data_IF_857944354223
#
_entry.id   IF_857944354223
#
_cell.length_a   1.000
_cell.length_b   1.000
_cell.length_c   1.000
_cell.angle_alpha   90.00
_cell.angle_beta   90.00
_cell.angle_gamma   90.00
#
_symmetry.space_group_name_H-M   'P 1'
#
loop_
_entity.id
_entity.type
_entity.pdbx_description
1 polymer ?
#
# COMPACT_ATOMS: atom_id res chain seq x y z
N UNK A 1 7.47 18.43 13.61
CA UNK A 1 6.74 17.19 14.48
C UNK A 1 5.35 17.20 14.58
N UNK A 2 5.43 15.83 13.53
CA UNK A 2 3.96 15.00 13.78
C UNK A 2 3.66 13.96 13.70
N UNK A 3 3.06 13.50 14.71
CA UNK A 3 2.96 11.85 15.11
C UNK A 3 2.59 11.05 13.71
N UNK A 4 3.02 9.86 13.96
CA UNK A 4 2.20 8.28 12.74
C UNK A 4 0.64 8.23 13.59
N UNK A 5 -0.47 8.21 13.04
CA UNK A 5 -1.53 7.74 13.75
C UNK A 5 -2.35 6.78 12.76
N UNK A 6 -2.21 5.26 13.07
CA UNK A 6 -2.94 4.34 12.62
C UNK A 6 -4.63 4.66 12.03
N UNK A 7 -4.62 4.15 11.24
CA UNK A 7 -6.41 4.76 10.61
C UNK A 7 -7.04 3.38 9.90
N UNK A 8 -8.08 2.64 9.79
CA UNK A 8 -9.03 1.87 9.27
C UNK A 8 -8.67 2.07 8.09
N UNK A 9 -8.90 1.37 7.32
CA UNK A 9 -9.70 2.26 5.55
C UNK A 9 -10.99 1.38 5.43
N UNK A 10 -11.62 2.45 4.79
CA UNK A 10 -12.87 2.34 4.28
C UNK A 10 -12.88 0.22 3.65
N UNK A 11 -14.09 0.17 3.70
CA UNK A 11 -14.52 -1.32 3.28
C UNK A 11 -15.42 -1.24 2.17
N UNK A 12 -16.64 -0.25 1.78
CA UNK A 12 -17.33 0.15 1.14
C UNK A 12 -16.67 1.15 -0.41
N UNK A 13 -16.77 0.41 -1.55
CA UNK A 13 -16.60 1.26 -2.76
C UNK A 13 -17.52 1.22 -3.69
N UNK A 14 -17.32 2.48 -4.55
CA UNK A 14 -18.67 2.71 -5.38
C UNK A 14 -18.01 2.11 -6.86
N UNK A 15 -18.74 1.60 -7.71
CA UNK A 15 -18.43 0.75 -8.93
C UNK A 15 -18.07 2.06 -9.86
N UNK A 16 -17.07 2.07 -10.44
CA UNK A 16 -16.63 3.11 -11.76
C UNK A 16 -16.03 4.18 -11.00
N UNK A 17 -16.07 4.23 -9.37
CA UNK A 17 -15.25 5.22 -8.64
C UNK A 17 -13.80 5.16 -7.88
N UNK A 18 -13.15 5.79 -8.65
CA UNK A 18 -12.16 5.59 -7.46
C UNK A 18 -11.84 5.30 -5.98
N UNK A 19 -10.99 4.65 -5.50
CA UNK A 19 -11.05 3.99 -4.33
C UNK A 19 -9.67 3.76 -3.30
N UNK A 20 -9.90 4.31 -2.10
CA UNK A 20 -8.23 4.42 -1.37
C UNK A 20 -8.29 3.12 -0.75
N UNK A 21 -7.64 2.12 -0.16
CA UNK A 21 -7.20 1.72 0.87
C UNK A 21 -5.74 1.99 1.50
N UNK A 22 -6.43 2.28 2.92
CA UNK A 22 -5.28 2.95 3.97
C UNK A 22 -4.75 1.61 4.14
N UNK A 23 -3.37 1.61 4.17
CA UNK A 23 -2.24 0.87 5.28
C UNK A 23 -1.37 1.86 5.97
N UNK A 24 -1.35 2.09 7.06
CA UNK A 24 -0.47 2.96 8.01
C UNK A 24 -0.45 2.22 8.78
N UNK A 25 1.28 2.11 8.96
CA UNK A 25 2.37 1.23 10.30
C UNK A 25 2.89 2.06 11.06
N UNK A 26 2.94 2.89 11.88
CA UNK A 26 3.21 3.63 12.76
C UNK A 26 4.93 2.91 13.41
N UNK A 27 6.05 3.17 13.35
CA UNK A 27 6.50 2.91 13.85
C UNK A 27 6.78 2.98 16.00
N UNK A 28 6.89 2.68 16.47
CA UNK A 28 6.71 2.69 17.63
C UNK A 28 7.41 3.95 18.65
N UNK A 29 8.82 4.04 18.00
CA UNK A 29 9.83 5.15 18.07
C UNK A 29 10.21 5.92 17.01
N UNK A 30 9.56 7.21 16.27
CA UNK A 30 9.74 8.26 15.04
C UNK A 30 10.97 8.34 15.14
N UNK A 31 12.08 8.91 15.99
CA UNK A 31 13.29 8.95 15.96
C UNK A 31 14.32 7.64 15.13
N UNK A 32 13.66 6.61 15.42
CA UNK A 32 14.54 5.34 15.52
C UNK A 32 14.77 5.31 13.77
N UNK A 33 16.05 5.05 12.98
CA UNK A 33 16.21 5.14 11.43
C UNK A 33 15.48 3.74 10.92
N UNK A 34 14.60 3.90 10.10
CA UNK A 34 14.19 2.85 9.66
C UNK A 34 14.19 2.85 8.06
N UNK A 35 14.20 1.43 7.02
CA UNK A 35 13.85 1.32 5.69
C UNK A 35 13.06 0.22 5.52
N UNK A 36 11.97 0.53 4.52
CA UNK A 36 10.84 -0.22 4.16
C UNK A 36 10.61 -0.54 2.86
N UNK A 37 9.70 -1.61 2.49
CA UNK A 37 8.98 -1.48 1.14
C UNK A 37 7.40 -1.55 1.53
N UNK A 38 6.79 -2.10 0.64
CA UNK A 38 5.19 -2.09 0.44
C UNK A 38 5.11 -3.27 -0.29
N UNK A 39 4.12 -4.36 0.15
CA UNK A 39 3.56 -5.29 -1.04
C UNK A 39 2.19 -5.60 -0.59
N UNK A 40 1.36 -5.44 -1.67
CA UNK A 40 0.24 -5.59 -1.32
C UNK A 40 -0.16 -7.29 -2.15
N UNK A 41 -1.02 -7.71 -1.33
CA UNK A 41 -1.52 -9.00 -2.01
C UNK A 41 -3.54 -9.02 -1.90
N UNK A 42 -3.69 -9.54 -2.80
CA UNK A 42 -5.32 -9.80 -2.90
C UNK A 42 -5.05 -11.22 -3.45
N UNK A 43 -6.72 -11.54 -2.71
CA UNK A 43 -7.35 -13.02 -3.14
C UNK A 43 -8.59 -12.44 -3.01
N UNK A 44 -9.74 -12.95 -4.67
CA UNK A 44 -10.86 -12.59 -4.72
C UNK A 44 -11.34 -14.01 -3.98
N UNK A 45 -13.03 -13.32 -3.84
CA UNK A 45 -13.46 -14.85 -3.53
C UNK A 45 -13.71 -16.13 -4.13
N UNK A 46 -13.74 -16.87 -3.34
CA UNK A 46 -13.35 -18.27 -3.49
C UNK A 46 -12.39 -18.74 -4.27
N UNK A 47 -11.07 -17.75 -4.07
CA UNK A 47 -9.83 -18.10 -4.52
C UNK A 47 -9.28 -19.17 -2.91
N UNK A 48 -8.45 -19.83 -3.50
CA UNK A 48 -7.58 -20.28 -2.48
C UNK A 48 -6.31 -19.55 -1.68
N UNK A 49 -5.04 -18.70 -2.41
CA UNK A 49 -4.43 -18.45 -1.87
C UNK A 49 -4.33 -16.96 -2.63
N UNK A 50 -3.46 -16.01 -1.64
CA UNK A 50 -3.37 -14.69 -2.02
C UNK A 50 -2.10 -14.56 -3.30
N UNK A 51 -2.44 -13.34 -3.99
CA UNK A 51 -1.79 -13.34 -5.10
C UNK A 51 -1.03 -11.78 -5.28
N UNK A 52 0.25 -11.19 -4.86
CA UNK A 52 1.32 -10.54 -5.05
C UNK A 52 0.26 -9.16 -6.25
N UNK A 53 -0.10 -7.99 -6.38
CA UNK A 53 -0.87 -7.49 -6.60
C UNK A 53 0.47 -5.97 -6.79
N UNK A 54 0.92 -5.87 -5.55
CA UNK A 54 2.08 -4.49 -5.95
C UNK A 54 3.21 -4.56 -5.22
N UNK A 55 4.27 -4.19 -5.86
CA UNK A 55 5.16 -3.57 -4.67
C UNK A 55 5.96 -2.27 -4.91
N UNK A 56 6.32 -1.86 -3.40
CA UNK A 56 6.91 -0.17 -3.66
C UNK A 56 8.12 -0.68 -3.28
N UNK A 57 9.39 -0.06 -3.61
CA UNK A 57 10.06 0.03 -2.97
C UNK A 57 10.10 1.71 -3.79
N UNK A 58 10.94 2.93 -2.52
CA UNK A 58 11.03 4.24 -2.92
C UNK A 58 12.32 4.46 -4.14
N UNK A 59 13.36 3.25 -4.46
CA UNK A 59 14.29 3.63 -5.61
C UNK A 59 13.92 2.90 -6.90
N UNK A 60 13.02 2.00 -7.17
CA UNK A 60 12.30 1.74 -8.16
C UNK A 60 10.92 1.90 -8.98
N UNK A 61 11.08 2.28 -9.93
CA UNK A 61 9.70 2.15 -10.53
C UNK A 61 8.67 1.24 -9.84
N UNK A 62 6.97 1.75 -8.99
CA UNK A 62 6.23 0.49 -8.85
C UNK A 62 6.24 -0.55 -9.46
N UNK A 63 5.95 -1.76 -9.21
CA UNK A 63 5.84 -2.79 -9.42
C UNK A 63 4.21 -3.09 -9.46
N UNK A 64 3.74 -3.63 -10.91
CA UNK A 64 1.97 -3.95 -10.45
C UNK A 64 1.96 -5.04 -11.30
N UNK A 65 1.03 -5.91 -10.77
CA UNK A 65 0.99 -7.49 -11.08
C UNK A 65 -0.02 -7.26 -12.62
N UNK A 66 0.48 -8.05 -13.68
CA UNK A 66 -0.41 -7.87 -14.67
C UNK A 66 -1.32 -8.25 -14.93
N UNK A 67 -2.49 -8.16 -16.01
CA UNK A 67 -4.13 -8.27 -16.02
C UNK A 67 -4.64 -7.34 -15.04
N UNK A 68 -5.55 -7.44 -14.21
CA UNK A 68 -6.96 -6.55 -14.34
C UNK A 68 -6.50 -5.03 -13.02
N UNK A 69 -4.95 -5.43 -12.76
CA UNK A 69 -4.20 -4.30 -11.85
C UNK A 69 -3.63 -2.96 -12.51
N UNK A 70 -3.18 -3.96 -13.72
CA UNK A 70 -2.16 -2.81 -14.20
C UNK A 70 -2.95 -1.56 -15.28
N UNK A 71 -2.19 -0.33 -14.84
CA UNK A 71 -2.85 0.92 -14.95
C UNK A 71 -4.21 1.55 -13.97
N UNK A 72 -4.87 0.07 -12.87
CA UNK A 72 -5.80 0.87 -12.03
C UNK A 72 -5.22 0.86 -11.04
N UNK A 73 -4.07 0.28 -10.27
CA UNK A 73 -3.39 0.24 -9.52
C UNK A 73 -2.39 1.33 -9.33
N UNK A 74 -2.36 2.48 -8.32
CA UNK A 74 -1.34 3.08 -8.07
C UNK A 74 -0.86 3.54 -6.46
N UNK A 75 0.55 4.05 -6.43
CA UNK A 75 0.95 4.60 -5.16
C UNK A 75 0.36 5.74 -4.55
N UNK A 76 -0.33 5.43 -3.32
CA UNK A 76 -0.68 6.77 -2.89
C UNK A 76 -0.20 6.85 -1.47
N UNK A 77 1.30 6.45 -1.13
CA UNK A 77 1.58 6.00 0.25
C UNK A 77 2.78 7.54 0.74
N UNK A 78 3.34 7.00 1.35
CA UNK A 78 4.91 7.72 1.85
C UNK A 78 5.99 7.77 0.22
N UNK A 79 6.33 9.43 0.00
CA UNK A 79 7.48 8.76 -0.84
C UNK A 79 8.49 9.59 -1.01
N UNK A 80 9.46 9.60 -1.61
CA UNK A 80 10.82 10.15 -1.44
C UNK A 80 11.27 9.67 -0.13
N UNK A 81 11.16 8.52 0.53
CA UNK A 81 12.13 8.63 1.59
C UNK A 81 11.52 6.77 2.00
N UNK A 82 12.70 6.41 2.82
CA UNK A 82 12.84 5.05 2.60
C UNK A 82 12.01 5.10 4.00
N UNK A 83 12.03 5.63 4.95
CA UNK A 83 10.94 5.48 6.11
C UNK A 83 9.53 5.10 5.10
N UNK A 84 9.08 4.23 5.60
CA UNK A 84 7.63 4.44 4.60
C UNK A 84 6.71 4.48 6.12
N UNK A 85 6.16 5.45 6.56
CA UNK A 85 4.96 5.57 7.94
C UNK A 85 3.79 5.87 7.08
#
# INVERSE_FOLDING_TARGET
>A
RGGCVEVASGTEAVLGSSFRLLCIACKRRSETPAEAESEWFFRPEGAPHFQKILHYNPEEEPWVAPGPFRGVLSWNGSKGTRDLQ
#
